data_IF_475258208056
#
_entry.id   IF_475258208056
#
_cell.length_a   1.000
_cell.length_b   1.000
_cell.length_c   1.000
_cell.angle_alpha   90.00
_cell.angle_beta   90.00
_cell.angle_gamma   90.00
#
_symmetry.space_group_name_H-M   'P 1'
#
loop_
_entity.id
_entity.type
_entity.pdbx_description
1 polymer ?
#
# COMPACT_ATOMS: atom_id res chain seq x y z
N UNK A 1 -80.90 -20.50 44.64
CA UNK A 1 -80.02 -19.02 44.14
C UNK A 1 -79.17 -19.11 45.15
N UNK A 2 -77.62 -19.08 45.05
CA UNK A 2 -77.07 -18.51 46.19
C UNK A 2 -76.28 -16.86 46.04
N UNK A 3 -76.42 -16.30 47.18
CA UNK A 3 -76.26 -15.25 47.49
C UNK A 3 -75.07 -14.31 46.89
N UNK A 4 -74.91 -13.24 46.42
CA UNK A 4 -73.84 -12.35 45.22
C UNK A 4 -72.93 -12.46 46.75
N UNK A 5 -71.66 -13.02 46.06
CA UNK A 5 -70.04 -12.47 47.37
C UNK A 5 -70.34 -11.88 48.37
N UNK A 6 -70.81 -11.06 49.62
CA UNK A 6 -70.81 -9.88 50.55
C UNK A 6 -69.32 -9.95 51.03
N UNK A 7 -68.81 -9.57 49.88
CA UNK A 7 -66.94 -8.93 50.05
C UNK A 7 -67.06 -7.61 51.08
N UNK A 8 -66.66 -8.23 52.17
CA UNK A 8 -66.42 -7.12 53.07
C UNK A 8 -65.91 -5.93 52.48
N UNK A 9 -66.32 -4.66 52.31
CA UNK A 9 -66.17 -3.63 51.30
C UNK A 9 -64.57 -2.93 52.45
N UNK A 10 -64.14 -3.73 52.88
CA UNK A 10 -62.84 -2.77 52.55
C UNK A 10 -62.45 -2.37 51.71
N UNK A 11 -62.62 -2.08 51.05
CA UNK A 11 -62.49 -0.54 49.61
C UNK A 11 -61.15 -0.99 49.05
N UNK A 12 -60.89 -1.46 48.58
CA UNK A 12 -59.76 -1.97 47.15
C UNK A 12 -59.55 -0.19 46.65
N UNK A 13 -58.09 -0.04 47.17
CA UNK A 13 -57.62 1.07 47.01
C UNK A 13 -57.30 1.49 45.28
N UNK A 14 -57.57 2.45 44.74
CA UNK A 14 -57.04 3.06 43.73
C UNK A 14 -56.02 2.17 43.03
N UNK A 15 -55.03 1.94 43.75
CA UNK A 15 -53.73 1.47 42.91
C UNK A 15 -54.11 -0.21 43.06
N UNK A 16 -54.69 -1.12 43.68
CA UNK A 16 -55.15 -2.22 43.51
C UNK A 16 -56.15 -2.74 43.00
N UNK A 17 -57.04 -1.48 42.24
CA UNK A 17 -57.89 -1.25 40.98
C UNK A 17 -56.95 -1.48 39.64
N UNK A 18 -55.70 -0.66 39.76
CA UNK A 18 -55.00 -0.42 38.61
C UNK A 18 -54.04 -2.08 38.45
N UNK A 19 -54.27 -2.57 39.63
CA UNK A 19 -52.80 -3.54 39.19
C UNK A 19 -53.59 -4.59 38.98
N UNK A 20 -55.67 -5.14 38.70
CA UNK A 20 -56.37 -5.59 38.69
C UNK A 20 -56.88 -5.51 36.91
N UNK A 21 -56.75 -4.19 36.74
CA UNK A 21 -56.80 -3.69 35.41
C UNK A 21 -55.62 -4.37 34.50
N UNK A 22 -54.31 -3.93 34.98
CA UNK A 22 -53.14 -4.41 34.38
C UNK A 22 -53.10 -5.72 34.00
N UNK A 23 -53.58 -6.56 34.89
CA UNK A 23 -53.48 -7.70 35.25
C UNK A 23 -54.74 -8.84 34.17
N UNK A 24 -56.15 -8.02 34.26
CA UNK A 24 -57.02 -8.15 33.12
C UNK A 24 -56.91 -8.28 31.71
N UNK A 25 -55.84 -6.60 30.99
CA UNK A 25 -55.63 -6.90 29.47
C UNK A 25 -54.14 -7.51 29.65
N UNK A 26 -53.42 -7.83 30.21
CA UNK A 26 -52.29 -9.11 29.80
C UNK A 26 -52.85 -10.20 29.45
N UNK A 27 -53.77 -10.97 30.54
CA UNK A 27 -54.20 -12.02 29.83
C UNK A 27 -53.60 -13.42 30.05
N UNK A 28 -52.65 -12.98 31.00
CA UNK A 28 -51.62 -14.01 31.84
C UNK A 28 -50.76 -13.58 32.66
N UNK A 29 -49.77 -14.39 33.43
CA UNK A 29 -48.53 -13.70 33.91
C UNK A 29 -47.64 -12.80 34.09
N UNK A 30 -48.09 -11.87 34.87
CA UNK A 30 -47.25 -10.43 35.02
C UNK A 30 -46.20 -10.76 36.47
N UNK A 31 -44.93 -9.98 35.71
CA UNK A 31 -43.96 -9.90 37.05
C UNK A 31 -44.44 -8.12 37.20
N UNK A 32 -43.73 -8.61 39.46
CA UNK A 32 -43.68 -7.15 39.49
C UNK A 32 -43.51 -5.60 39.01
N UNK A 33 -42.34 -5.97 38.41
CA UNK A 33 -41.66 -4.64 37.84
C UNK A 33 -42.50 -4.44 36.26
N UNK A 34 -43.16 -5.12 35.63
CA UNK A 34 -44.17 -4.93 34.56
C UNK A 34 -45.05 -4.46 35.04
N UNK A 35 -45.48 -5.06 36.07
CA UNK A 35 -47.10 -4.28 36.94
C UNK A 35 -46.87 -2.66 37.41
N UNK A 36 -45.48 -2.56 37.98
CA UNK A 36 -45.09 -0.93 38.67
C UNK A 36 -45.05 0.09 36.95
N UNK A 37 -44.97 -0.61 35.74
CA UNK A 37 -44.46 0.14 34.34
C UNK A 37 -46.02 0.04 33.53
N UNK A 38 -46.70 -0.41 34.25
CA UNK A 38 -48.25 -0.82 33.46
C UNK A 38 -49.35 0.38 34.68
N UNK A 39 -48.51 0.31 35.91
CA UNK A 39 -49.49 0.91 36.66
C UNK A 39 -49.15 2.10 37.04
N UNK A 40 -48.13 2.77 36.48
CA UNK A 40 -47.42 3.67 36.89
C UNK A 40 -46.66 4.18 37.66
N UNK A 41 -46.63 3.18 39.08
CA UNK A 41 -45.72 2.88 40.41
C UNK A 41 -44.37 3.41 39.79
N UNK A 42 -43.71 4.00 40.52
CA UNK A 42 -42.27 3.79 40.68
C UNK A 42 -41.57 3.08 41.06
N UNK A 43 -40.73 2.97 40.48
CA UNK A 43 -40.09 1.42 40.82
C UNK A 43 -39.04 1.20 41.84
N UNK A 44 -38.89 2.15 42.79
CA UNK A 44 -38.66 2.08 44.25
C UNK A 44 -39.94 2.00 45.16
N UNK A 45 -40.74 2.08 44.41
CA UNK A 45 -42.28 1.52 45.59
C UNK A 45 -42.93 0.18 45.05
N UNK A 46 -41.90 -0.27 44.76
CA UNK A 46 -42.71 -2.00 44.35
C UNK A 46 -43.26 -2.37 45.46
N UNK A 47 -42.52 -2.19 46.99
CA UNK A 47 -43.33 -2.76 47.99
C UNK A 47 -44.83 -2.33 48.00
N UNK A 48 -45.10 -1.92 47.77
CA UNK A 48 -46.59 -1.11 47.62
C UNK A 48 -47.31 -2.32 46.87
N UNK A 49 -46.81 -2.58 45.45
CA UNK A 49 -47.61 -3.75 44.93
C UNK A 49 -47.60 -4.84 45.61
N UNK A 50 -46.53 -5.07 46.37
CA UNK A 50 -46.27 -6.45 47.45
C UNK A 50 -47.36 -6.56 48.65
N UNK A 51 -47.70 -5.24 48.92
CA UNK A 51 -48.34 -4.97 50.06
C UNK A 51 -49.89 -5.38 49.87
N UNK A 52 -50.32 -4.59 48.74
CA UNK A 52 -52.09 -4.33 48.11
C UNK A 52 -52.12 -6.13 47.47
N UNK A 53 -50.98 -7.18 47.04
CA UNK A 53 -51.38 -8.29 46.98
C UNK A 53 -51.67 -8.71 48.14
N UNK A 54 -50.81 -9.35 49.10
CA UNK A 54 -50.75 -9.39 50.80
C UNK A 54 -52.12 -9.20 51.57
N UNK A 55 -52.42 -7.88 51.21
CA UNK A 55 -53.22 -7.56 52.45
C UNK A 55 -54.58 -7.30 52.17
N UNK A 56 -54.72 -7.70 50.42
CA UNK A 56 -55.95 -7.07 50.36
C UNK A 56 -56.36 -7.77 48.71
N UNK A 57 -55.83 -7.89 47.77
CA UNK A 57 -55.79 -8.69 46.78
C UNK A 57 -55.52 -10.41 46.70
N UNK A 58 -54.90 -11.09 47.18
CA UNK A 58 -54.61 -12.14 47.23
C UNK A 58 -55.90 -12.60 48.65
N UNK A 59 -56.01 -12.18 49.73
CA UNK A 59 -57.07 -12.54 51.04
C UNK A 59 -58.15 -12.47 50.26
N UNK A 60 -58.76 -10.95 49.15
CA UNK A 60 -60.18 -11.61 48.78
C UNK A 60 -60.53 -12.39 47.18
N UNK A 61 -59.36 -13.53 46.96
CA UNK A 61 -59.02 -14.41 45.83
C UNK A 61 -59.04 -13.79 44.95
N UNK A 62 -58.64 -12.64 44.27
CA UNK A 62 -58.68 -11.84 43.06
C UNK A 62 -57.43 -11.96 41.94
N UNK A 63 -56.75 -12.72 43.30
CA UNK A 63 -54.81 -12.64 42.14
C UNK A 63 -54.55 -13.60 42.98
N UNK A 64 -53.71 -14.41 42.42
CA UNK A 64 -53.00 -16.07 42.58
C UNK A 64 -51.48 -14.95 42.36
N UNK A 65 -50.35 -15.93 42.51
CA UNK A 65 -49.02 -15.77 42.75
C UNK A 65 -47.92 -17.19 42.84
N UNK A 66 -47.34 -16.90 41.90
CA UNK A 66 -46.17 -18.09 41.93
C UNK A 66 -45.32 -17.44 41.71
N UNK A 67 -43.82 -18.75 41.98
CA UNK A 67 -42.67 -18.50 42.00
C UNK A 67 -42.34 -18.11 40.38
N UNK A 68 -41.47 -17.24 40.12
CA UNK A 68 -41.23 -17.26 38.69
C UNK A 68 -40.28 -18.28 37.86
N UNK A 69 -40.39 -19.07 37.20
CA UNK A 69 -39.92 -20.03 36.63
C UNK A 69 -38.67 -20.07 36.20
N UNK A 70 -38.35 -18.70 35.69
CA UNK A 70 -36.83 -18.24 35.53
C UNK A 70 -36.12 -17.88 36.45
N UNK A 71 -36.16 -18.42 37.96
CA UNK A 71 -35.22 -18.02 38.80
C UNK A 71 -34.10 -19.42 39.34
N UNK A 72 -33.15 -18.52 39.74
CA UNK A 72 -32.22 -19.46 39.38
C UNK A 72 -31.28 -19.13 41.09
N UNK A 73 -32.11 -18.64 42.23
CA UNK A 73 -31.91 -18.80 43.43
C UNK A 73 -30.85 -17.79 44.08
N UNK A 74 -30.38 -16.75 42.99
CA UNK A 74 -29.04 -15.81 43.86
C UNK A 74 -29.95 -14.37 43.73
N UNK A 75 -30.68 -14.20 43.57
CA UNK A 75 -31.72 -13.22 44.43
C UNK A 75 -31.82 -13.12 45.57
N UNK A 76 -31.71 -12.25 46.58
CA UNK A 76 -32.29 -12.72 48.36
C UNK A 76 -33.38 -12.48 48.37
N UNK A 77 -34.90 -12.15 47.10
CA UNK A 77 -36.07 -12.62 47.39
C UNK A 77 -36.39 -13.08 46.13
N UNK A 78 -36.87 -14.34 45.97
CA UNK A 78 -37.38 -14.58 44.63
C UNK A 78 -38.70 -14.07 43.70
N UNK A 79 -38.44 -13.52 42.39
CA UNK A 79 -39.08 -12.70 41.75
C UNK A 79 -40.33 -13.57 41.87
N UNK A 80 -41.29 -12.57 41.80
CA UNK A 80 -42.92 -12.99 41.86
C UNK A 80 -43.55 -13.07 41.23
N UNK A 81 -44.32 -13.86 40.49
CA UNK A 81 -45.61 -13.24 39.18
C UNK A 81 -47.09 -13.66 39.71
N UNK A 82 -47.67 -12.88 38.92
CA UNK A 82 -49.45 -12.64 39.48
C UNK A 82 -50.20 -12.61 38.04
N UNK A 83 -51.29 -13.19 38.34
CA UNK A 83 -52.35 -13.40 37.69
C UNK A 83 -53.88 -13.16 38.28
N UNK A 84 -54.38 -12.98 37.51
CA UNK A 84 -56.13 -12.68 37.97
C UNK A 84 -56.54 -14.11 38.17
N UNK A 85 -57.55 -14.52 39.49
CA UNK A 85 -58.53 -15.73 39.31
C UNK A 85 -59.38 -15.72 38.50
N UNK A 86 -60.23 -16.55 38.22
CA UNK A 86 -61.55 -16.61 37.75
C UNK A 86 -62.64 -15.31 38.59
N UNK A 87 -62.32 -15.38 39.96
CA UNK A 87 -63.27 -14.00 40.63
C UNK A 87 -62.32 -12.62 40.02
N UNK A 88 -61.13 -12.32 40.45
CA UNK A 88 -60.84 -11.53 39.53
C UNK A 88 -61.07 -10.93 38.31
N UNK A 89 -60.86 -11.81 37.22
CA UNK A 89 -61.18 -11.32 35.98
C UNK A 89 -63.16 -11.17 35.87
N UNK A 90 -63.79 -12.03 36.65
CA UNK A 90 -65.58 -11.20 37.05
C UNK A 90 -65.00 -9.99 37.51
N UNK A 91 -65.03 -10.01 38.85
CA UNK A 91 -64.81 -8.23 39.61
C UNK A 91 -64.53 -7.40 38.22
N UNK A 92 -63.49 -7.77 37.72
CA UNK A 92 -63.00 -6.46 36.95
C UNK A 92 -64.12 -6.65 35.26
N UNK A 93 -64.59 -7.49 35.23
CA UNK A 93 -65.58 -7.26 34.16
C UNK A 93 -66.86 -6.87 34.31
N UNK A 94 -67.21 -6.68 35.80
CA UNK A 94 -68.06 -5.89 36.92
C UNK A 94 -68.50 -4.58 37.32
N UNK A 95 -67.10 -4.74 37.50
CA UNK A 95 -66.88 -2.93 37.56
C UNK A 95 -66.05 -2.48 36.59
N UNK A 96 -66.03 -2.44 35.30
CA UNK A 96 -65.83 -2.15 34.43
C UNK A 96 -65.94 -0.79 33.59
N UNK A 97 -67.62 -0.40 34.05
CA UNK A 97 -67.71 0.99 33.73
C UNK A 97 -66.87 1.83 34.78
N UNK A 98 -66.94 1.97 35.57
CA UNK A 98 -66.04 2.38 37.60
C UNK A 98 -64.85 2.50 36.84
N UNK A 99 -64.17 1.08 36.53
CA UNK A 99 -62.72 1.32 36.22
C UNK A 99 -62.37 1.69 34.69
N UNK A 100 -63.16 2.19 33.66
CA UNK A 100 -62.84 2.83 32.55
C UNK A 100 -62.90 4.18 32.92
N UNK A 101 -63.36 5.11 34.09
CA UNK A 101 -62.84 6.02 33.93
C UNK A 101 -61.85 6.75 34.41
N UNK A 102 -60.56 7.42 33.80
CA UNK A 102 -59.91 8.20 34.53
C UNK A 102 -60.45 8.75 35.73
N UNK A 103 -59.80 8.13 36.84
CA UNK A 103 -60.24 8.47 38.24
C UNK A 103 -60.86 10.41 38.91
N UNK A 104 -60.27 11.03 37.93
CA UNK A 104 -60.58 12.65 38.36
C UNK A 104 -60.46 13.07 36.67
N UNK A 105 -61.57 14.29 36.12
CA UNK A 105 -61.18 14.89 35.24
C UNK A 105 -59.90 15.44 34.83
N UNK A 106 -59.74 16.09 36.23
CA UNK A 106 -58.86 17.31 37.27
C UNK A 106 -57.35 16.24 36.48
N UNK A 107 -56.72 14.91 36.79
CA UNK A 107 -55.72 14.60 36.55
C UNK A 107 -55.60 14.67 35.14
N UNK A 108 -56.39 14.28 34.51
CA UNK A 108 -56.22 14.38 32.69
C UNK A 108 -55.95 15.53 32.54
N UNK A 109 -57.16 16.66 33.06
CA UNK A 109 -56.25 18.33 32.78
C UNK A 109 -54.81 18.58 33.18
N UNK A 110 -54.25 18.28 34.97
CA UNK A 110 -53.04 18.35 34.97
C UNK A 110 -52.24 17.82 34.14
N UNK A 111 -52.03 16.46 33.83
CA UNK A 111 -51.22 16.09 32.60
C UNK A 111 -51.44 16.89 31.20
N UNK A 112 -52.84 17.39 30.62
CA UNK A 112 -52.66 18.45 29.80
C UNK A 112 -51.31 19.83 29.81
N UNK A 113 -51.70 20.02 30.93
CA UNK A 113 -51.18 21.39 31.36
C UNK A 113 -49.67 21.09 31.55
N UNK A 114 -49.30 20.01 32.26
CA UNK A 114 -47.81 19.56 31.76
C UNK A 114 -47.31 19.27 30.60
N UNK A 115 -47.97 18.70 29.53
CA UNK A 115 -47.55 18.28 28.05
C UNK A 115 -47.19 19.76 27.41
N UNK A 116 -48.56 20.42 27.96
CA UNK A 116 -48.26 21.73 26.76
C UNK A 116 -47.16 22.82 27.21
N UNK A 117 -46.73 22.71 28.85
CA UNK A 117 -45.47 23.86 29.04
C UNK A 117 -44.30 22.63 28.46
N UNK A 118 -44.69 21.39 28.43
CA UNK A 118 -43.40 20.58 27.78
C UNK A 118 -43.11 21.29 26.65
N UNK A 119 -44.57 21.06 25.73
CA UNK A 119 -44.45 22.02 24.46
C UNK A 119 -43.92 23.11 24.14
N UNK A 120 -44.31 24.14 24.60
CA UNK A 120 -43.89 25.43 24.63
C UNK A 120 -42.10 25.48 25.47
N UNK A 121 -41.65 24.58 26.62
CA UNK A 121 -40.40 24.92 26.03
C UNK A 121 -39.49 24.35 25.17
N UNK A 122 -39.88 22.89 24.38
CA UNK A 122 -39.33 22.74 23.25
C UNK A 122 -39.20 23.23 22.20
N UNK A 123 -40.63 24.05 21.89
CA UNK A 123 -41.12 24.57 20.61
C UNK A 123 -39.63 26.33 20.92
N UNK A 124 -39.61 26.63 22.16
CA UNK A 124 -38.51 27.94 22.45
C UNK A 124 -36.94 27.03 22.38
N UNK A 125 -36.79 26.12 22.79
CA UNK A 125 -36.04 25.15 22.65
C UNK A 125 -35.18 25.32 21.15
N UNK A 126 -36.43 24.94 20.43
CA UNK A 126 -36.07 25.03 18.84
C UNK A 126 -35.72 26.28 18.19
N UNK A 127 -36.28 26.92 18.37
CA UNK A 127 -36.57 28.57 17.99
C UNK A 127 -35.13 28.94 18.33
N UNK A 128 -34.41 29.01 19.59
CA UNK A 128 -33.25 29.25 19.71
C UNK A 128 -32.00 27.98 19.32
N UNK A 129 -31.86 27.07 18.98
CA UNK A 129 -31.21 26.18 17.99
C UNK A 129 -31.14 26.39 16.65
N UNK A 130 -32.57 27.02 16.14
CA UNK A 130 -32.58 27.65 14.81
C UNK A 130 -31.91 28.97 14.19
N UNK A 131 -31.76 29.42 15.68
CA UNK A 131 -31.31 31.03 15.89
C UNK A 131 -29.67 30.94 15.83
N UNK A 132 -29.38 29.81 16.61
CA UNK A 132 -27.52 29.31 16.42
C UNK A 132 -27.19 28.91 15.02
N UNK A 133 -27.86 28.12 14.48
CA UNK A 133 -27.95 27.47 13.09
C UNK A 133 -27.59 28.87 11.84
N UNK A 134 -28.80 29.58 11.97
CA UNK A 134 -28.57 30.48 11.37
C UNK A 134 -26.92 31.19 11.16
N UNK A 135 -26.78 31.71 12.58
CA UNK A 135 -25.53 32.29 12.94
C UNK A 135 -24.06 31.75 12.21
N UNK A 136 -24.39 30.32 13.07
CA UNK A 136 -22.95 29.32 12.22
C UNK A 136 -23.02 28.85 10.85
N UNK A 137 -24.37 29.01 9.79
CA UNK A 137 -24.16 29.10 8.35
C UNK A 137 -23.84 30.73 7.92
N UNK A 138 -23.88 31.35 8.77
CA UNK A 138 -23.47 33.17 8.45
C UNK A 138 -21.74 32.95 8.30
N UNK A 139 -21.63 32.50 9.85
CA UNK A 139 -20.10 32.65 10.10
C UNK A 139 -19.01 31.39 9.38
N UNK A 140 -19.72 30.20 8.82
CA UNK A 140 -19.12 29.00 7.96
C UNK A 140 -19.25 29.97 6.35
N UNK A 141 -19.61 30.39 5.67
CA UNK A 141 -19.95 31.77 4.87
C UNK A 141 -18.99 32.79 4.65
N UNK A 142 -18.71 33.60 5.71
CA UNK A 142 -17.92 34.51 6.19
C UNK A 142 -16.03 33.73 5.78
N UNK A 143 -15.86 32.47 6.72
CA UNK A 143 -14.60 32.08 6.33
C UNK A 143 -14.49 31.33 5.43
N UNK A 144 -15.38 30.63 4.55
CA UNK A 144 -15.31 30.19 3.69
C UNK A 144 -14.70 31.40 2.32
N UNK A 145 -15.36 32.99 2.76
CA UNK A 145 -14.99 33.43 1.68
C UNK A 145 -13.53 34.04 2.10
N UNK A 146 -12.91 34.14 3.31
CA UNK A 146 -11.72 34.65 3.68
C UNK A 146 -10.77 33.77 3.10
N UNK A 147 -11.29 32.17 3.45
CA UNK A 147 -10.20 30.99 2.82
C UNK A 147 -10.18 31.34 1.15
N UNK A 148 -10.93 31.77 0.69
CA UNK A 148 -11.05 31.63 -0.65
C UNK A 148 -9.83 33.04 -1.00
N UNK A 149 -9.88 34.06 -0.23
CA UNK A 149 -9.06 35.21 -0.59
C UNK A 149 -8.03 35.12 -0.11
N UNK A 150 -7.33 34.20 0.80
CA UNK A 150 -6.17 33.64 1.18
C UNK A 150 -5.36 32.99 0.04
N UNK A 151 -6.43 31.92 -0.36
CA UNK A 151 -6.18 30.63 -1.04
C UNK A 151 -5.45 31.95 -2.92
N UNK A 152 -6.24 32.50 -3.68
CA UNK A 152 -6.09 33.62 -4.57
C UNK A 152 -4.78 34.45 -3.97
N UNK A 153 -4.46 34.86 -2.93
CA UNK A 153 -3.22 35.62 -2.94
C UNK A 153 -1.89 34.09 -2.80
N UNK A 154 -2.06 33.36 -2.23
CA UNK A 154 -0.97 32.27 -1.92
C UNK A 154 -0.70 31.85 -3.38
N UNK A 155 -1.74 31.29 -4.76
CA UNK A 155 -1.51 31.43 -5.83
C UNK A 155 -0.57 32.30 -6.56
N UNK A 156 -1.30 33.64 -6.31
CA UNK A 156 -0.19 34.85 -6.98
C UNK A 156 1.17 34.48 -6.54
N UNK A 157 1.10 34.56 -4.97
CA UNK A 157 2.61 34.45 -4.81
C UNK A 157 3.65 33.46 -5.17
N UNK A 158 2.86 32.68 -5.28
CA UNK A 158 3.19 31.21 -5.84
C UNK A 158 3.92 31.24 -7.08
N UNK A 159 2.86 31.66 -8.11
CA UNK A 159 3.24 32.13 -9.56
C UNK A 159 4.50 33.19 -9.81
N UNK A 160 4.30 34.17 -9.13
CA UNK A 160 5.73 35.13 -9.26
C UNK A 160 7.09 34.73 -8.73
N UNK A 161 6.83 33.58 -7.27
CA UNK A 161 7.95 32.89 -7.30
C UNK A 161 8.45 32.08 -8.50
N UNK A 162 7.65 31.51 -8.98
CA UNK A 162 7.90 30.08 -10.16
C UNK A 162 8.39 31.07 -11.53
N UNK A 163 7.85 32.27 -12.03
CA UNK A 163 8.57 33.17 -13.00
C UNK A 163 10.25 33.73 -12.16
N UNK A 164 9.99 34.07 -11.21
CA UNK A 164 11.73 34.88 -10.21
C UNK A 164 12.60 33.58 -10.81
N UNK A 165 12.02 32.03 -9.78
CA UNK A 165 12.93 30.84 -10.44
C UNK A 165 13.52 30.86 -11.63
N UNK A 166 12.23 30.78 -12.75
CA UNK A 166 12.53 30.62 -14.43
C UNK A 166 13.54 31.83 -14.73
N UNK A 167 13.35 33.13 -13.92
CA UNK A 167 14.78 34.02 -14.68
C UNK A 167 16.30 33.71 -14.29
N UNK A 168 15.50 33.14 -12.88
CA UNK A 168 17.21 32.21 -12.12
C UNK A 168 18.03 31.56 -13.22
N UNK A 169 16.77 30.49 -13.34
CA UNK A 169 17.62 29.52 -13.94
C UNK A 169 18.06 30.27 -15.50
N UNK A 170 17.14 30.68 -16.11
CA UNK A 170 17.96 31.00 -17.60
C UNK A 170 19.03 31.70 -16.84
N UNK A 171 19.25 32.49 -16.66
CA UNK A 171 20.12 33.18 -16.45
C UNK A 171 21.76 32.35 -16.11
N UNK A 172 21.35 31.67 -15.05
CA UNK A 172 22.24 30.19 -14.48
C UNK A 172 22.72 29.79 -15.73
N UNK A 173 21.94 29.01 -16.54
CA UNK A 173 22.05 28.52 -18.30
C UNK A 173 22.76 29.31 -18.88
N UNK A 174 22.51 30.73 -19.51
CA UNK A 174 23.29 31.45 -19.81
C UNK A 174 24.61 31.46 -19.45
N UNK A 175 25.07 31.77 -18.06
CA UNK A 175 26.39 32.07 -17.67
C UNK A 175 27.17 30.53 -17.69
N UNK A 176 26.50 29.14 -17.62
CA UNK A 176 27.02 28.07 -17.87
C UNK A 176 27.63 28.13 -19.21
N UNK A 177 26.13 28.09 -19.96
CA UNK A 177 27.26 28.18 -21.74
C UNK A 177 27.88 29.21 -21.68
N UNK A 178 28.48 30.22 -21.24
CA UNK A 178 29.38 31.10 -21.51
C UNK A 178 30.79 30.36 -20.91
N UNK A 179 30.80 30.19 -19.32
CA UNK A 179 31.47 29.61 -18.81
C UNK A 179 32.78 28.35 -19.75
N UNK A 180 31.52 27.27 -20.49
CA UNK A 180 31.76 25.77 -20.91
C UNK A 180 33.01 27.05 -22.31
N UNK A 181 32.03 27.70 -23.03
CA UNK A 181 32.44 28.43 -24.81
C UNK A 181 34.01 28.55 -24.43
N UNK A 182 34.03 29.12 -23.11
CA UNK A 182 35.57 30.22 -22.54
C UNK A 182 36.68 29.19 -22.12
N UNK A 183 36.15 27.98 -21.39
CA UNK A 183 36.61 26.32 -21.15
C UNK A 183 37.24 26.37 -22.58
N UNK A 184 36.59 26.13 -23.65
CA UNK A 184 36.57 25.17 -24.77
C UNK A 184 37.71 26.23 -25.56
N UNK A 185 37.48 27.48 -25.46
CA UNK A 185 38.67 28.82 -25.98
C UNK A 185 39.95 28.79 -24.79
N UNK A 186 39.75 28.41 -24.21
CA UNK A 186 41.35 28.05 -23.29
C UNK A 186 41.99 27.07 -23.61
N UNK A 187 41.37 26.10 -23.70
CA UNK A 187 42.33 24.42 -23.91
C UNK A 187 42.23 24.95 -25.63
N UNK A 188 41.51 25.31 -26.38
CA UNK A 188 42.15 25.57 -27.82
C UNK A 188 43.69 26.21 -27.22
N UNK A 189 43.67 27.56 -26.97
CA UNK A 189 44.64 28.28 -27.09
C UNK A 189 46.02 27.52 -25.88
N UNK A 190 45.32 26.59 -25.17
CA UNK A 190 46.72 25.48 -24.77
C UNK A 190 46.73 24.64 -25.81
N UNK A 191 46.62 24.17 -26.49
CA UNK A 191 46.57 23.18 -27.19
C UNK A 191 47.71 23.83 -28.67
N UNK A 192 47.24 25.00 -29.04
CA UNK A 192 47.91 26.18 -29.89
C UNK A 192 49.41 26.69 -29.34
N UNK A 193 49.05 26.77 -27.78
CA UNK A 193 50.32 27.20 -27.43
C UNK A 193 51.56 26.52 -26.76
N UNK A 194 51.35 24.89 -27.05
CA UNK A 194 52.40 24.12 -26.03
C UNK A 194 52.92 23.63 -27.81
N UNK A 195 54.19 24.33 -27.62
CA UNK A 195 55.34 24.07 -28.72
C UNK A 195 55.83 22.59 -28.40
N UNK A 196 56.31 21.99 -27.05
CA UNK A 196 56.40 20.31 -26.85
C UNK A 196 55.14 19.61 -27.24
N UNK A 197 54.24 19.91 -27.77
CA UNK A 197 53.10 18.78 -28.42
C UNK A 197 53.73 18.60 -29.95
N UNK A 198 54.55 19.41 -30.38
CA UNK A 198 54.63 19.12 -31.61
C UNK A 198 56.18 18.80 -31.31
N UNK A 199 57.10 19.18 -30.43
CA UNK A 199 58.30 18.49 -29.68
C UNK A 199 58.09 16.83 -30.01
N UNK A 200 57.41 17.00 -29.11
CA UNK A 200 56.68 15.14 -28.41
C UNK A 200 56.14 14.42 -29.57
N UNK A 201 55.51 14.54 -30.68
CA UNK A 201 55.10 14.27 -31.93
C UNK A 201 56.38 14.35 -32.35
N UNK A 202 57.10 15.11 -32.50
CA UNK A 202 58.96 14.47 -33.21
C UNK A 202 59.73 13.98 -32.87
N UNK A 203 59.40 13.73 -31.76
CA UNK A 203 60.73 12.81 -30.73
C UNK A 203 59.63 11.43 -31.16
N UNK A 204 58.66 11.11 -30.85
CA UNK A 204 57.85 9.85 -31.11
C UNK A 204 57.90 9.47 -32.68
N UNK A 205 58.17 10.07 -33.49
CA UNK A 205 58.53 9.97 -34.80
C UNK A 205 59.88 9.57 -35.42
N UNK A 206 60.81 10.10 -34.38
CA UNK A 206 62.36 9.73 -34.17
C UNK A 206 62.83 8.16 -33.35
N UNK A 207 61.42 8.10 -32.39
CA UNK A 207 61.91 6.82 -31.28
C UNK A 207 61.39 5.77 -32.55
N UNK A 208 60.52 5.82 -33.59
CA UNK A 208 59.26 4.82 -34.44
C UNK A 208 60.46 5.02 -35.57
N UNK A 209 60.92 5.95 -36.12
CA UNK A 209 62.22 5.97 -37.25
C UNK A 209 63.37 5.25 -37.14
N UNK A 210 63.73 5.29 -34.93
CA UNK A 210 64.62 4.79 -35.09
C UNK A 210 65.13 2.70 -34.55
N UNK A 211 63.12 2.44 -34.24
CA UNK A 211 62.87 1.23 -34.15
C UNK A 211 62.83 0.71 -35.35
N UNK A 212 62.58 1.52 -36.25
CA UNK A 212 62.66 0.99 -37.99
C UNK A 212 63.88 0.59 -38.40
N UNK A 213 64.92 1.62 -38.44
CA UNK A 213 66.40 1.41 -38.50
C UNK A 213 67.16 0.03 -37.73
N UNK A 214 66.89 0.21 -36.39
CA UNK A 214 67.20 -0.63 -35.67
C UNK A 214 66.69 -2.67 -36.36
N UNK A 215 65.54 -2.24 -36.80
CA UNK A 215 64.89 -3.43 -37.14
C UNK A 215 65.54 -3.61 -38.49
N UNK A 216 65.74 -2.76 -39.38
CA UNK A 216 65.97 -2.86 -40.58
C UNK A 216 68.20 -2.97 -40.37
N UNK A 217 68.35 -2.87 -39.73
CA UNK A 217 69.99 -3.51 -39.40
C UNK A 217 69.73 -4.84 -38.79
N UNK A 218 68.82 -5.47 -37.80
CA UNK A 218 68.56 -6.69 -37.50
C UNK A 218 68.23 -7.56 -38.90
N UNK A 219 67.43 -6.65 -39.91
CA UNK A 219 67.27 -7.43 -41.07
C UNK A 219 68.49 -7.54 -42.34
N UNK A 220 69.17 -6.54 -41.83
CA UNK A 220 70.32 -6.56 -42.88
C UNK A 220 71.57 -7.66 -42.12
N UNK A 221 71.57 -7.87 -40.88
CA UNK A 221 72.49 -8.72 -40.22
C UNK A 221 72.18 -10.57 -40.60
N UNK A 222 71.00 -10.68 -40.59
CA UNK A 222 70.13 -11.69 -40.66
C UNK A 222 70.46 -12.36 -42.53
N UNK A 223 69.96 -10.91 -43.11
CA UNK A 223 70.38 -11.32 -44.88
C UNK A 223 71.80 -11.49 -45.00
N UNK A 224 72.19 -10.54 -44.02
CA UNK A 224 74.33 -11.02 -44.35
C UNK A 224 74.54 -12.74 -44.04
N UNK A 225 73.96 -12.90 -42.68
CA UNK A 225 74.68 -14.18 -42.82
C UNK A 225 73.65 -15.59 -43.92
N UNK A 226 72.34 -15.01 -43.84
CA UNK A 226 72.19 -15.94 -45.11
C UNK A 226 72.53 -16.20 -46.33
N UNK A 227 73.45 -14.76 -47.00
CA UNK A 227 74.24 -14.93 -48.24
C UNK A 227 75.55 -15.43 -47.58
N UNK A 228 76.08 -15.23 -46.23
CA UNK A 228 77.39 -15.98 -46.15
C UNK A 228 76.99 -17.69 -46.30
N UNK A 229 75.93 -17.96 -45.67
CA UNK A 229 75.35 -19.49 -45.89
C UNK A 229 75.55 -19.65 -47.34
N UNK A 230 74.66 -19.04 -48.01
CA UNK A 230 74.46 -19.18 -49.60
C UNK A 230 75.62 -19.41 -50.70
N UNK A 231 76.75 -18.63 -50.15
CA UNK A 231 78.21 -18.34 -50.59
C UNK A 231 78.46 -19.69 -50.10
N UNK A 232 78.49 -20.53 -48.81
CA UNK A 232 79.18 -21.86 -48.35
C UNK A 232 78.79 -22.47 -49.21
N UNK A 233 76.95 -22.43 -48.97
CA UNK A 233 76.54 -23.56 -50.27
C UNK A 233 76.94 -23.60 -51.88
N UNK A 234 77.19 -22.72 -52.38
CA UNK A 234 77.58 -22.61 -53.98
C UNK A 234 78.72 -22.83 -53.41
N UNK A 235 79.54 -22.83 -53.40
CA UNK A 235 81.26 -23.47 -53.06
C UNK A 235 81.19 -25.08 -53.19
N UNK A 236 80.06 -25.53 -51.97
CA UNK A 236 79.81 -26.78 -51.96
C UNK A 236 79.23 -27.53 -53.13
N UNK A 237 78.28 -26.69 -53.98
CA UNK A 237 77.70 -27.02 -55.55
C UNK A 237 78.93 -27.03 -56.90
N UNK A 238 80.05 -26.32 -56.43
CA UNK A 238 80.80 -25.82 -57.22
C UNK A 238 81.73 -27.25 -57.44
N UNK A 239 81.88 -27.27 -55.67
CA UNK A 239 83.03 -29.11 -55.51
C UNK A 239 82.35 -30.12 -56.35
N UNK A 240 80.82 -30.52 -55.74
CA UNK A 240 79.82 -30.93 -56.63
C UNK A 240 80.11 -31.55 -57.87
N UNK A 241 79.99 -30.25 -58.89
CA UNK A 241 79.95 -30.10 -60.25
C UNK A 241 81.87 -30.11 -60.87
N UNK A 242 82.98 -30.13 -60.28
CA UNK A 242 83.79 -30.08 -60.29
C UNK A 242 84.06 -31.93 -60.03
N UNK A 243 83.98 -32.57 -59.16
CA UNK A 243 83.64 -33.83 -59.24
C UNK A 243 83.10 -34.78 -59.95
N UNK A 244 81.56 -33.90 -60.33
CA UNK A 244 80.62 -34.44 -61.23
C UNK A 244 81.14 -34.40 -62.70
N UNK A 245 82.24 -33.52 -63.08
CA UNK A 245 83.07 -33.08 -64.63
C UNK A 245 84.08 -34.33 -64.63
N UNK A 246 85.03 -34.44 -63.25
CA UNK A 246 85.79 -35.22 -63.14
C UNK A 246 85.12 -36.59 -63.15
N UNK A 247 84.16 -36.91 -62.72
CA UNK A 247 83.64 -38.20 -63.19
C UNK A 247 82.90 -38.58 -64.84
N UNK A 248 82.42 -37.62 -65.43
CA UNK A 248 82.21 -37.36 -66.83
C UNK A 248 83.40 -37.50 -67.48
N UNK A 249 84.82 -36.93 -66.84
CA UNK A 249 85.81 -37.09 -67.81
C UNK A 249 86.32 -38.90 -67.85
N UNK A 250 86.14 -39.10 -66.08
CA UNK A 250 86.73 -40.62 -66.27
C UNK A 250 85.87 -41.76 -67.15
N UNK A 251 84.50 -41.26 -67.24
CA UNK A 251 83.59 -41.86 -68.42
C UNK A 251 83.32 -41.94 -69.41
N UNK A 252 84.23 -40.54 -70.06
CA UNK A 252 84.22 -40.29 -71.52
C UNK A 252 85.94 -41.15 -71.91
N UNK A 253 86.64 -41.11 -70.82
CA UNK A 253 88.06 -41.83 -70.68
C UNK A 253 87.99 -43.31 -71.38
N UNK A 254 87.02 -44.22 -70.08
CA UNK A 254 86.41 -45.38 -70.03
C UNK A 254 85.79 -45.50 -71.34
N UNK A 255 85.14 -44.60 -72.17
CA UNK A 255 84.29 -44.98 -73.06
C UNK A 255 85.37 -44.56 -74.92
N UNK A 256 86.45 -43.72 -74.60
CA UNK A 256 87.74 -43.47 -75.43
C UNK A 256 88.15 -44.34 -75.56
N UNK A 257 88.93 -45.21 -74.49
CA UNK A 257 89.71 -46.26 -74.09
C UNK A 257 88.84 -47.67 -74.57
N UNK A 258 88.01 -47.54 -74.78
CA UNK A 258 87.40 -48.47 -76.18
C UNK A 258 87.31 -48.53 -77.65
N UNK A 259 87.85 -47.37 -78.13
CA UNK A 259 87.67 -46.66 -79.48
C UNK A 259 88.73 -46.54 -79.86
N UNK A 260 89.97 -46.15 -79.23
CA UNK A 260 91.27 -46.22 -79.98
C UNK A 260 92.54 -46.29 -79.57
N UNK A 261 92.82 -47.89 -78.57
CA UNK A 261 94.16 -48.62 -78.29
C UNK A 261 93.60 -49.77 -78.34
N UNK A 262 93.25 -50.68 -79.66
CA UNK A 262 93.67 -51.79 -80.49
C UNK A 262 93.10 -52.19 -81.28
N UNK A 263 93.27 -52.14 -82.30
CA UNK A 263 92.85 -51.97 -83.92
C UNK A 263 94.00 -51.60 -85.12
N UNK A 264 95.04 -50.82 -84.52
CA UNK A 264 95.97 -50.61 -85.48
C UNK A 264 97.21 -51.30 -85.59
N UNK A 265 97.23 -52.67 -85.15
CA UNK A 265 98.34 -53.30 -85.05
C UNK A 265 97.95 -55.49 -85.72
N UNK A 266 98.13 -55.44 -86.48
CA UNK A 266 97.72 -56.85 -87.25
C UNK A 266 97.33 -57.02 -88.09
N UNK A 267 98.07 -56.48 -89.51
CA UNK A 267 98.25 -57.03 -90.76
C UNK A 267 99.34 -55.87 -91.67
N UNK A 268 100.32 -55.86 -91.45
CA UNK A 268 101.55 -55.69 -92.39
C UNK A 268 102.39 -56.92 -91.95
N UNK A 269 102.37 -58.51 -91.91
CA UNK A 269 103.00 -59.44 -91.50
C UNK A 269 102.41 -60.43 -92.37
N UNK A 270 103.44 -61.12 -93.80
CA UNK A 270 103.33 -62.02 -93.88
C UNK A 270 102.18 -62.62 -94.53
N UNK A 271 101.95 -62.80 -95.75
CA UNK A 271 103.20 -63.82 -96.82
C UNK A 271 103.77 -65.28 -96.25
N UNK A 272 102.29 -65.87 -96.73
CA UNK A 272 102.26 -67.90 -97.46
C UNK A 272 101.13 -68.33 -97.66
N UNK A 273 100.14 -68.14 -98.55
CA UNK A 273 100.04 -68.73 -99.29
C UNK A 273 99.01 -68.20 -100.79
#
# INVERSE_FOLDING_TARGET
MASPLSFDEQKIDQLSEQILVALYEAGDWLKTRELARRTGVDMDSRNRISYRRREHLSPAGLVVTRQSPDYTGDAPEPPVEYRLTEDGRHWVKWNRDDLATPANNQEVLDRLDELEEQVETLQGTVDEKFGEVGQLEQKKRYLEGVVEDEREKLADEIEEMQEKHENKVEKAEKHRYQAKRSAEKAEEALEEQNPWAEIGAKMKGMAEDSEESVKRELRHNDLSNLRDEINELEQTVEDIQAEHEAMEELIKKSQSETDDDSGGLLTRLMGDW
#
